data_IF_397048124249
#
_entry.id   IF_397048124249
#
_cell.length_a   1.000
_cell.length_b   1.000
_cell.length_c   1.000
_cell.angle_alpha   90.00
_cell.angle_beta   90.00
_cell.angle_gamma   90.00
#
_symmetry.space_group_name_H-M   'P 1'
#
loop_
_entity.id
_entity.type
_entity.pdbx_description
1 polymer ?
#
# COMPACT_ATOMS: atom_id res chain seq x y z
N UNK A 1 -47.48 21.64 36.29
CA UNK A 1 -46.57 21.00 34.95
C UNK A 1 -45.19 21.84 35.09
N UNK A 2 -44.39 20.00 35.43
CA UNK A 2 -43.43 19.85 35.52
C UNK A 2 -42.65 19.99 34.17
N UNK A 3 -42.17 20.71 33.55
CA UNK A 3 -41.48 20.65 32.08
C UNK A 3 -40.16 20.06 32.85
N UNK A 4 -39.77 18.52 32.25
CA UNK A 4 -38.10 17.89 32.26
C UNK A 4 -37.68 18.54 31.26
N UNK A 5 -36.27 19.21 31.46
CA UNK A 5 -35.62 19.47 30.88
C UNK A 5 -34.89 18.73 30.13
N UNK A 6 -34.19 18.69 28.83
CA UNK A 6 -33.72 17.70 27.61
C UNK A 6 -32.14 17.73 28.24
N UNK A 7 -31.94 16.25 28.69
CA UNK A 7 -30.60 15.82 28.75
C UNK A 7 -29.37 16.09 27.34
N UNK A 8 -28.70 17.00 27.27
CA UNK A 8 -27.68 17.08 26.46
C UNK A 8 -26.47 15.99 26.36
N UNK A 9 -26.79 14.62 25.76
CA UNK A 9 -25.33 13.60 25.61
C UNK A 9 -24.30 14.69 24.63
N UNK A 10 -23.44 14.72 24.88
CA UNK A 10 -21.81 15.05 24.56
C UNK A 10 -21.84 14.21 23.56
N UNK A 11 -21.60 14.71 22.06
CA UNK A 11 -21.00 13.75 21.19
C UNK A 11 -20.22 12.80 21.15
N UNK A 12 -20.32 11.85 21.03
CA UNK A 12 -18.88 10.67 20.95
C UNK A 12 -17.93 11.45 19.87
N UNK A 13 -16.67 10.31 19.90
CA UNK A 13 -15.88 10.77 19.35
C UNK A 13 -16.22 10.99 17.52
N UNK A 14 -16.11 12.17 16.63
CA UNK A 14 -16.45 11.87 15.51
C UNK A 14 -15.50 10.41 14.58
N UNK A 15 -16.32 9.20 14.28
CA UNK A 15 -15.91 8.50 13.08
C UNK A 15 -15.34 8.95 12.35
N UNK A 16 -14.42 9.01 11.31
CA UNK A 16 -14.26 9.40 9.96
C UNK A 16 -15.16 8.45 9.02
N UNK A 17 -15.47 9.56 8.24
CA UNK A 17 -16.37 9.18 6.79
C UNK A 17 -15.71 7.88 6.40
N UNK A 18 -16.50 7.59 5.30
CA UNK A 18 -15.53 6.00 4.34
C UNK A 18 -14.97 7.13 3.36
N UNK A 19 -14.96 7.94 3.03
CA UNK A 19 -14.75 9.40 1.92
C UNK A 19 -12.90 9.63 2.76
N UNK A 20 -13.18 9.75 3.91
CA UNK A 20 -12.42 10.70 4.32
C UNK A 20 -10.90 9.20 4.60
N UNK A 21 -11.50 8.34 4.81
CA UNK A 21 -11.16 7.09 5.43
C UNK A 21 -10.28 7.03 3.46
N UNK A 22 -10.96 6.71 3.03
CA UNK A 22 -10.45 6.45 1.69
C UNK A 22 -9.29 7.18 0.95
N UNK A 23 -9.26 8.61 1.23
CA UNK A 23 -8.64 9.45 1.04
C UNK A 23 -7.06 9.56 1.87
N UNK A 24 -7.36 9.57 3.39
CA UNK A 24 -6.23 8.92 3.95
C UNK A 24 -5.47 7.52 3.87
N UNK A 25 -5.99 6.72 3.29
CA UNK A 25 -5.54 5.44 2.89
C UNK A 25 -4.58 5.56 1.41
N UNK A 26 -5.26 6.07 0.65
CA UNK A 26 -4.66 6.52 -0.71
C UNK A 26 -3.70 7.95 -0.62
N UNK A 27 -3.68 8.30 0.11
CA UNK A 27 -2.38 9.23 0.63
C UNK A 27 -1.42 8.43 1.09
N UNK A 28 -1.34 7.07 2.48
CA UNK A 28 -0.53 6.42 3.06
C UNK A 28 0.03 5.45 1.74
N UNK A 29 -0.57 4.75 1.32
CA UNK A 29 -0.10 4.27 -0.37
C UNK A 29 0.88 4.76 -1.00
N UNK A 30 0.48 6.32 -1.36
CA UNK A 30 1.52 6.71 -2.07
C UNK A 30 2.39 7.06 -1.28
N UNK A 31 2.79 7.54 -0.03
CA UNK A 31 4.23 7.64 1.03
C UNK A 31 4.79 6.10 1.03
N UNK A 32 4.26 5.33 1.09
CA UNK A 32 4.58 3.72 0.98
C UNK A 32 5.48 3.39 -0.21
N UNK A 33 4.74 3.65 -1.25
CA UNK A 33 4.97 3.72 -2.85
C UNK A 33 6.78 4.67 -3.27
N UNK A 34 6.65 5.66 -2.33
CA UNK A 34 7.89 6.84 -2.24
C UNK A 34 8.71 6.24 -1.51
N UNK A 35 8.71 5.58 -0.63
CA UNK A 35 9.60 4.77 0.19
C UNK A 35 10.16 3.13 -0.66
N UNK A 36 9.33 2.92 -1.07
CA UNK A 36 9.63 1.94 -1.56
C UNK A 36 10.47 2.15 -2.82
N UNK A 37 10.38 2.93 -3.42
CA UNK A 37 11.49 3.55 -4.62
C UNK A 37 12.69 3.46 -3.77
N UNK A 38 12.88 4.41 -2.86
CA UNK A 38 14.03 5.21 -2.21
C UNK A 38 15.03 3.21 -1.47
N UNK A 39 14.21 2.40 -1.06
CA UNK A 39 14.42 1.14 -0.67
C UNK A 39 15.22 0.38 -2.12
N UNK A 40 14.31 0.56 -2.83
CA UNK A 40 14.53 -0.04 -3.97
C UNK A 40 15.93 0.59 -4.13
N UNK A 41 16.09 1.82 -4.71
CA UNK A 41 17.59 2.15 -4.73
C UNK A 41 18.67 1.97 -4.17
N UNK A 42 18.62 1.92 -2.35
CA UNK A 42 19.46 1.60 -1.56
C UNK A 42 20.06 0.43 -2.31
N UNK A 43 18.99 -0.67 -2.31
CA UNK A 43 19.02 -2.06 -2.96
C UNK A 43 20.32 -2.02 -3.92
N UNK A 44 19.79 -1.47 -4.80
CA UNK A 44 20.41 -1.16 -6.11
C UNK A 44 21.94 -0.97 -5.75
N UNK A 45 22.38 0.02 -4.76
CA UNK A 45 23.56 0.68 -4.54
C UNK A 45 24.38 -0.94 -3.82
N UNK A 46 23.44 -1.55 -3.42
CA UNK A 46 24.04 -2.89 -2.47
C UNK A 46 24.59 -3.77 -3.29
N UNK A 47 23.78 -4.21 -4.02
CA UNK A 47 23.63 -5.59 -5.69
C UNK A 47 24.96 -4.77 -6.00
N UNK A 48 25.54 -3.48 -6.31
CA UNK A 48 26.18 -2.89 -7.39
C UNK A 48 27.66 -3.49 -6.26
N UNK A 49 27.59 -3.01 -5.24
CA UNK A 49 28.82 -3.35 -4.30
C UNK A 49 29.27 -4.64 -3.76
N UNK A 50 28.42 -5.72 -4.02
CA UNK A 50 28.42 -6.79 -4.15
C UNK A 50 28.24 -8.10 -5.51
N UNK A 51 28.20 -8.16 -6.03
CA UNK A 51 27.61 -8.53 -7.28
C UNK A 51 27.29 -9.83 -7.64
N UNK A 52 27.99 -10.29 -6.74
CA UNK A 52 27.29 -12.07 -7.04
C UNK A 52 26.63 -12.49 -5.49
N UNK A 53 26.33 -11.36 -4.60
CA UNK A 53 25.28 -12.12 -4.34
C UNK A 53 23.63 -12.04 -4.67
N UNK A 54 23.45 -13.59 -5.14
CA UNK A 54 21.99 -13.66 -5.71
C UNK A 54 20.79 -13.50 -4.31
N UNK A 55 21.26 -13.48 -3.39
CA UNK A 55 20.15 -13.08 -2.79
C UNK A 55 19.43 -11.72 -2.46
N UNK A 56 20.58 -10.85 -3.22
CA UNK A 56 19.62 -9.43 -3.45
C UNK A 56 18.94 -9.60 -4.88
N UNK A 57 19.02 -10.92 -5.89
CA UNK A 57 18.02 -10.83 -6.93
C UNK A 57 17.03 -11.52 -6.63
N UNK A 58 16.75 -12.39 -5.49
CA UNK A 58 16.06 -13.59 -5.07
C UNK A 58 14.76 -12.30 -4.04
N UNK A 59 15.23 -11.15 -3.56
CA UNK A 59 14.80 -10.09 -2.79
C UNK A 59 13.86 -9.06 -3.55
N UNK A 60 14.19 -9.23 -5.31
CA UNK A 60 13.65 -8.22 -6.38
C UNK A 60 12.76 -9.25 -6.50
N UNK A 61 13.21 -10.65 -6.89
CA UNK A 61 12.13 -11.90 -7.40
C UNK A 61 10.61 -11.09 -6.10
N UNK A 62 10.91 -11.51 -5.14
CA UNK A 62 10.01 -11.29 -4.28
C UNK A 62 8.76 -9.92 -4.09
N UNK A 63 9.71 -9.15 -4.12
CA UNK A 63 8.80 -7.84 -4.42
C UNK A 63 7.91 -7.66 -5.91
N UNK A 64 9.10 -7.87 -6.94
CA UNK A 64 7.93 -8.37 -8.02
C UNK A 64 6.97 -9.09 -7.48
N UNK A 65 6.76 -9.79 -6.95
CA UNK A 65 5.46 -11.16 -7.09
C UNK A 65 4.20 -10.76 -6.23
N UNK A 66 4.65 -9.59 -5.32
CA UNK A 66 3.76 -9.31 -4.27
C UNK A 66 2.99 -8.05 -4.84
N UNK A 67 4.09 -7.29 -5.78
CA UNK A 67 3.48 -6.29 -6.51
C UNK A 67 2.32 -6.97 -8.02
N UNK A 68 2.52 -7.51 -8.13
CA UNK A 68 1.84 -8.52 -9.75
C UNK A 68 0.64 -9.15 -8.23
N UNK A 69 0.86 -9.56 -7.44
CA UNK A 69 -0.26 -9.76 -6.73
C UNK A 69 -1.46 -8.28 -6.26
N UNK A 70 -0.59 -7.65 -5.68
CA UNK A 70 -1.80 -6.39 -5.67
C UNK A 70 -1.84 -5.46 -6.93
N UNK A 71 -1.67 -5.58 -7.95
CA UNK A 71 -2.23 -5.03 -9.33
C UNK A 71 -3.44 -5.98 -9.48
N UNK A 72 -2.93 -7.36 -10.06
CA UNK A 72 -4.17 -8.19 -9.73
C UNK A 72 -5.31 -8.26 -9.24
N UNK A 73 -5.41 -7.95 -7.80
CA UNK A 73 -6.41 -7.65 -6.89
C UNK A 73 -7.15 -6.32 -7.25
N UNK A 74 -6.50 -4.92 -7.43
CA UNK A 74 -6.28 -4.09 -7.76
C UNK A 74 -7.49 -3.78 -9.29
N UNK A 75 -6.75 -4.68 -10.52
CA UNK A 75 -7.40 -4.37 -11.62
C UNK A 75 -8.34 -5.79 -11.78
N UNK A 76 -8.76 -6.54 -10.53
CA UNK A 76 -9.37 -7.82 -11.34
C UNK A 76 -9.00 -8.91 -12.14
N UNK A 77 -7.74 -8.71 -12.68
CA UNK A 77 -7.09 -9.66 -13.51
C UNK A 77 -6.17 -10.46 -12.55
N UNK A 78 -6.37 -11.72 -12.92
CA UNK A 78 -5.61 -12.76 -12.84
C UNK A 78 -4.01 -12.72 -12.83
N UNK A 79 -3.25 -13.52 -11.55
CA UNK A 79 -1.86 -13.24 -11.60
C UNK A 79 -1.01 -13.35 -12.85
N UNK A 80 -1.27 -14.22 -14.05
CA UNK A 80 -1.24 -14.71 -15.02
C UNK A 80 -1.24 -14.31 -16.33
N UNK A 81 -2.42 -13.08 -16.14
CA UNK A 81 -2.61 -11.96 -16.70
C UNK A 81 -1.34 -10.79 -16.62
N UNK A 82 -1.31 -10.81 -15.11
CA UNK A 82 -0.67 -9.04 -15.08
C UNK A 82 1.07 -9.99 -15.38
N UNK A 83 1.23 -11.05 -14.83
CA UNK A 83 2.84 -11.51 -15.66
C UNK A 83 2.97 -11.47 -17.16
N UNK A 84 2.07 -12.07 -18.07
CA UNK A 84 2.07 -11.52 -19.38
C UNK A 84 1.89 -10.27 -19.94
N UNK A 85 1.10 -9.45 -19.31
CA UNK A 85 1.11 -7.50 -19.63
C UNK A 85 2.75 -7.34 -19.08
N UNK A 86 3.27 -7.85 -18.46
CA UNK A 86 4.84 -7.68 -18.09
C UNK A 86 5.96 -8.03 -18.53
N UNK A 87 5.56 -9.03 -19.71
CA UNK A 87 6.48 -9.81 -20.64
C UNK A 87 6.38 -9.17 -21.78
N UNK A 88 5.49 -8.87 -22.29
CA UNK A 88 5.09 -7.79 -23.87
C UNK A 88 5.80 -6.52 -24.06
#
# INVERSE_FOLDING_TARGET
MNAKKPKTTKPGPVQPSAPETYAQRRGDIARLLDVLDMELAKHAEGAKADPTNWGRVGDLGKVRSDLIDMVGFMSGMEREEVERFLAE
#
